data_IF_210549395815
#
_entry.id   IF_210549395815
#
_cell.length_a   1.000
_cell.length_b   1.000
_cell.length_c   1.000
_cell.angle_alpha   90.00
_cell.angle_beta   90.00
_cell.angle_gamma   90.00
#
_symmetry.space_group_name_H-M   'P 1'
#
loop_
_entity.id
_entity.type
_entity.pdbx_description
1 polymer ?
#
# COMPACT_ATOMS: atom_id res chain seq x y z
N UNK A 1 24.18 23.20 46.57
CA UNK A 1 23.00 22.43 45.91
C UNK A 1 22.67 23.13 45.06
N UNK A 2 22.76 22.23 43.40
CA UNK A 2 22.31 22.59 42.03
C UNK A 2 20.98 22.77 42.04
N UNK A 3 20.95 23.88 40.70
CA UNK A 3 19.87 23.85 40.33
C UNK A 3 20.23 24.69 38.47
N UNK A 4 20.24 23.75 37.89
CA UNK A 4 20.81 24.32 36.27
C UNK A 4 18.99 24.59 35.97
N UNK A 5 18.86 25.31 34.69
CA UNK A 5 17.42 25.23 34.62
C UNK A 5 17.50 24.33 33.31
N UNK A 6 16.66 23.61 32.80
CA UNK A 6 16.27 22.62 31.53
C UNK A 6 15.96 23.56 30.11
N UNK A 7 16.23 23.62 29.35
CA UNK A 7 16.08 24.18 28.36
C UNK A 7 14.61 23.08 27.97
N UNK A 8 13.38 23.84 28.27
CA UNK A 8 12.57 23.37 27.20
C UNK A 8 12.38 22.62 25.81
N UNK A 9 13.01 21.39 25.54
CA UNK A 9 12.53 21.02 24.23
C UNK A 9 11.06 21.65 23.39
N UNK A 10 11.65 22.03 21.94
CA UNK A 10 10.86 23.09 21.45
C UNK A 10 9.97 21.21 20.99
N UNK A 11 8.78 21.12 21.33
CA UNK A 11 7.68 20.33 20.72
C UNK A 11 7.67 20.53 19.38
N UNK A 12 8.20 19.41 19.17
CA UNK A 12 7.93 18.62 17.08
C UNK A 12 6.79 18.95 17.05
N UNK A 13 6.22 20.05 16.49
CA UNK A 13 5.02 19.95 15.85
C UNK A 13 4.52 18.96 15.20
N UNK A 14 3.59 18.22 15.49
CA UNK A 14 3.03 17.47 14.70
C UNK A 14 3.28 17.80 13.60
N UNK A 15 3.64 17.28 12.64
CA UNK A 15 3.29 18.03 11.07
C UNK A 15 2.25 17.42 10.66
N UNK A 16 0.94 17.95 10.91
CA UNK A 16 -0.20 17.63 10.27
C UNK A 16 -0.59 17.47 8.76
N UNK A 17 0.58 17.07 8.52
CA UNK A 17 0.48 16.73 6.79
C UNK A 17 -0.83 15.67 6.68
N UNK A 18 -2.24 16.00 6.21
CA UNK A 18 -3.14 15.19 5.09
C UNK A 18 -1.65 14.97 4.04
N UNK A 19 -0.91 13.96 4.23
CA UNK A 19 -0.38 13.51 2.78
C UNK A 19 -1.65 13.18 1.80
N UNK A 20 -1.58 13.69 0.71
CA UNK A 20 -2.17 12.96 -0.56
C UNK A 20 -1.92 11.61 -0.05
N UNK A 21 -2.99 10.57 -0.78
CA UNK A 21 -2.96 8.83 -0.96
C UNK A 21 -1.62 8.38 -1.48
N UNK A 22 -0.64 7.90 -0.78
CA UNK A 22 0.35 7.17 -1.48
C UNK A 22 0.17 6.20 -2.52
N UNK A 23 0.67 6.37 -3.83
CA UNK A 23 0.15 5.51 -4.79
C UNK A 23 1.64 5.01 -5.70
N UNK A 24 1.63 3.79 -6.06
CA UNK A 24 2.39 2.91 -6.56
C UNK A 24 1.79 2.20 -7.92
N UNK A 25 2.31 2.22 -9.00
CA UNK A 25 1.73 1.69 -10.31
C UNK A 25 3.05 0.31 -10.21
N UNK A 26 3.22 -0.51 -10.95
CA UNK A 26 3.20 -2.06 -11.48
C UNK A 26 2.81 -2.39 -12.64
N UNK A 27 3.94 -2.71 -13.52
CA UNK A 27 3.43 -3.07 -14.54
C UNK A 27 4.93 -4.45 -15.18
N UNK A 28 4.28 -5.59 -15.59
CA UNK A 28 5.62 -6.84 -15.97
C UNK A 28 4.98 -8.16 -15.20
N UNK A 29 5.36 -8.65 -15.11
CA UNK A 29 4.94 -10.39 -15.14
C UNK A 29 4.31 -10.34 -13.52
N UNK A 30 3.22 -10.93 -13.30
CA UNK A 30 2.09 -10.50 -12.42
C UNK A 30 2.40 -11.03 -10.86
N UNK A 31 3.56 -12.58 -10.70
CA UNK A 31 3.57 -12.72 -9.52
C UNK A 31 4.91 -11.60 -8.70
N UNK A 32 5.50 -10.78 -9.85
CA UNK A 32 6.57 -9.83 -9.36
C UNK A 32 5.91 -8.35 -9.34
N UNK A 33 4.70 -8.18 -9.83
CA UNK A 33 4.03 -7.04 -9.81
C UNK A 33 3.19 -7.09 -7.98
N UNK A 34 3.32 -8.30 -7.77
CA UNK A 34 2.38 -8.85 -6.45
C UNK A 34 3.41 -8.86 -5.68
N UNK A 35 4.63 -9.26 -5.13
CA UNK A 35 5.71 -9.12 -4.70
C UNK A 35 6.17 -7.68 -4.16
N UNK A 36 6.20 -6.70 -4.87
CA UNK A 36 6.44 -5.30 -5.19
C UNK A 36 5.09 -4.96 -4.37
N UNK A 37 4.32 -4.90 -4.77
CA UNK A 37 3.12 -4.15 -4.32
C UNK A 37 2.69 -4.95 -2.61
N UNK A 38 3.33 -6.02 -2.10
CA UNK A 38 3.43 -6.48 -0.46
C UNK A 38 4.82 -5.90 -0.13
N UNK A 39 5.60 -5.44 -0.93
CA UNK A 39 6.56 -4.65 -0.56
C UNK A 39 6.38 -3.04 0.01
N UNK A 40 6.05 -2.43 -1.19
CA UNK A 40 5.45 -0.93 -0.78
C UNK A 40 4.23 -0.92 0.39
N UNK A 41 3.48 -1.95 0.56
CA UNK A 41 2.67 -1.85 1.52
C UNK A 41 3.19 -1.77 2.89
N UNK A 42 4.67 -2.64 3.02
CA UNK A 42 5.01 -3.04 4.37
C UNK A 42 6.15 -1.56 4.31
N UNK A 43 6.57 -1.41 3.23
CA UNK A 43 7.16 0.24 3.71
C UNK A 43 6.65 1.76 4.08
N UNK A 44 4.93 1.41 3.48
CA UNK A 44 3.90 2.35 3.76
C UNK A 44 3.50 2.12 5.21
N UNK A 45 3.28 1.27 5.70
CA UNK A 45 2.74 1.16 6.70
C UNK A 45 4.01 1.26 7.78
N UNK A 46 5.30 1.39 7.67
CA UNK A 46 6.08 1.88 9.10
C UNK A 46 6.24 3.37 8.41
N UNK A 47 5.81 3.85 7.29
CA UNK A 47 6.42 5.29 7.26
C UNK A 47 5.56 6.16 7.41
N UNK A 48 4.08 5.53 7.34
CA UNK A 48 2.92 6.32 8.23
C UNK A 48 2.41 6.72 9.50
N UNK A 49 3.27 5.83 9.88
CA UNK A 49 3.61 5.52 11.94
C UNK A 49 2.50 5.09 12.28
N UNK A 50 2.16 6.49 13.24
CA UNK A 50 0.70 6.11 14.37
C UNK A 50 -0.33 6.42 13.16
N UNK A 51 -1.68 6.12 13.02
CA UNK A 51 -2.78 6.70 12.26
C UNK A 51 -3.20 6.23 12.85
N UNK A 52 -4.69 7.23 12.76
CA UNK A 52 -6.51 7.41 13.67
C UNK A 52 -7.32 5.93 12.38
N UNK A 53 -6.47 6.04 11.19
CA UNK A 53 -6.96 5.24 10.20
C UNK A 53 -6.08 4.98 8.88
N UNK A 54 -5.81 3.76 8.64
CA UNK A 54 -5.50 2.99 6.98
C UNK A 54 -6.97 2.62 5.90
N UNK A 55 -6.31 2.61 5.14
CA UNK A 55 -7.35 1.93 4.24
C UNK A 55 -6.76 2.04 2.80
N UNK A 56 -6.63 0.50 2.23
CA UNK A 56 -6.08 -0.03 1.42
C UNK A 56 -6.84 0.16 -0.30
N UNK A 57 -6.50 0.18 -1.53
CA UNK A 57 -6.97 0.16 -2.82
C UNK A 57 -6.02 -0.47 -3.61
N UNK A 58 -6.30 -1.69 -4.55
CA UNK A 58 -5.42 -2.34 -5.48
C UNK A 58 -6.37 -2.14 -7.00
N UNK A 59 -6.00 -1.39 -7.52
CA UNK A 59 -6.78 -0.70 -9.04
C UNK A 59 -5.84 -2.39 -9.69
N UNK A 60 -6.28 -2.83 -10.60
CA UNK A 60 -5.64 -3.93 -11.53
C UNK A 60 -6.77 -3.70 -13.02
N UNK A 61 -5.58 -3.22 -13.71
CA UNK A 61 -6.58 -3.24 -15.95
C UNK A 61 -6.42 -4.48 -16.70
N UNK A 62 -7.71 -4.65 -16.21
CA UNK A 62 -8.11 -5.94 -17.39
C UNK A 62 -7.53 -5.99 -18.43
N UNK A 63 -7.31 -4.49 -19.46
CA UNK A 63 -6.37 -5.28 -20.35
C UNK A 63 -5.35 -5.58 -20.26
N UNK A 64 -4.50 -4.92 -19.15
CA UNK A 64 -3.13 -5.35 -18.27
C UNK A 64 -3.11 -7.02 -17.71
N UNK A 65 -4.18 -6.94 -17.68
CA UNK A 65 -4.14 -8.46 -16.85
C UNK A 65 -4.38 -9.55 -18.19
N UNK A 66 -5.20 -9.31 -19.18
CA UNK A 66 -5.29 -10.03 -20.33
C UNK A 66 -4.67 -10.16 -21.08
N UNK A 67 -3.06 -9.17 -21.02
CA UNK A 67 -1.74 -9.35 -21.78
C UNK A 67 -0.90 -10.21 -20.86
N UNK A 68 -1.00 -10.34 -19.16
CA UNK A 68 -0.38 -11.42 -18.45
C UNK A 68 -0.45 -12.45 -18.80
N UNK A 69 -2.11 -12.76 -18.71
CA UNK A 69 -2.48 -13.99 -19.32
C UNK A 69 -2.06 -14.36 -20.25
N UNK A 70 -2.57 -14.10 -21.32
CA UNK A 70 -1.76 -14.22 -22.99
C UNK A 70 -0.33 -14.55 -22.60
N UNK A 71 0.53 -13.88 -21.84
CA UNK A 71 1.42 -14.28 -21.97
C UNK A 71 2.35 -15.56 -20.88
N UNK A 72 1.30 -16.22 -20.62
CA UNK A 72 1.47 -17.74 -19.84
C UNK A 72 1.54 -17.26 -18.56
N UNK A 73 1.47 -15.84 -17.58
CA UNK A 73 1.47 -15.87 -15.98
C UNK A 73 0.11 -16.26 -15.49
N UNK A 74 0.61 -17.60 -14.63
CA UNK A 74 -0.48 -17.83 -13.95
C UNK A 74 -1.03 -17.10 -13.09
N UNK A 75 -1.78 -16.81 -12.48
CA UNK A 75 -3.03 -15.56 -11.90
C UNK A 75 -3.18 -16.33 -10.42
N UNK A 76 -3.56 -17.84 -10.59
CA UNK A 76 -4.00 -18.36 -9.55
C UNK A 76 -3.35 -19.25 -8.93
N UNK A 77 -2.70 -19.26 -7.85
CA UNK A 77 -2.97 -19.23 -6.86
C UNK A 77 -2.62 -17.96 -6.04
N UNK A 78 -1.91 -17.07 -6.54
CA UNK A 78 -1.14 -16.36 -6.57
C UNK A 78 -1.49 -15.27 -5.45
N UNK A 79 -2.85 -15.04 -6.57
CA UNK A 79 -3.46 -13.66 -6.66
C UNK A 79 -4.09 -14.01 -4.91
N UNK A 80 -5.12 -15.16 -5.00
CA UNK A 80 -5.73 -15.25 -3.43
C UNK A 80 -4.75 -15.80 -2.39
N UNK A 81 -3.51 -15.96 -2.31
CA UNK A 81 -2.52 -16.19 -1.20
C UNK A 81 -2.02 -14.52 -0.97
N UNK A 82 -2.17 -13.90 -2.24
CA UNK A 82 -1.38 -12.39 -2.14
C UNK A 82 -2.64 -11.24 -1.09
N UNK A 83 -3.65 -11.85 -1.04
CA UNK A 83 -4.84 -11.18 -0.71
C UNK A 83 -5.43 -11.30 0.90
N UNK A 84 -5.01 -12.76 1.10
CA UNK A 84 -4.60 -13.34 2.42
C UNK A 84 -3.60 -13.12 2.86
N UNK A 85 -2.76 -12.75 2.32
CA UNK A 85 -1.36 -12.32 3.05
C UNK A 85 -1.57 -10.76 3.36
N UNK A 86 -2.08 -10.00 2.21
CA UNK A 86 -2.07 -8.16 2.72
C UNK A 86 -3.38 -8.04 3.69
N UNK A 87 -4.15 -8.97 4.03
CA UNK A 87 -5.68 -8.88 4.50
C UNK A 87 -5.03 -9.34 6.45
N UNK A 88 -3.58 -10.44 6.64
CA UNK A 88 -4.35 -11.12 8.04
C UNK A 88 -2.69 -10.70 8.55
N UNK A 89 -1.57 -10.23 7.70
CA UNK A 89 -0.41 -10.21 8.07
C UNK A 89 -0.24 -8.55 8.48
N UNK A 90 -0.90 -7.64 8.14
CA UNK A 90 -0.46 -6.60 8.12
C UNK A 90 -1.19 -5.61 9.30
N UNK A 91 -2.05 -6.25 10.11
CA UNK A 91 -3.45 -6.01 11.11
C UNK A 91 -4.17 -4.37 10.25
N UNK A 92 -4.73 -4.61 9.11
CA UNK A 92 -5.41 -3.66 8.57
C UNK A 92 -6.88 -3.80 9.19
N UNK A 93 -7.27 -2.27 9.50
CA UNK A 93 -8.26 -2.41 9.98
C UNK A 93 -10.10 -3.06 8.68
N UNK A 94 -9.74 -3.27 7.66
CA UNK A 94 -10.38 -3.74 6.47
C UNK A 94 -9.48 -4.38 5.61
N UNK A 95 -9.83 -5.78 4.95
CA UNK A 95 -9.42 -6.25 3.73
C UNK A 95 -9.47 -5.45 2.64
N UNK A 96 -7.89 -5.64 1.89
CA UNK A 96 -8.07 -4.81 0.97
C UNK A 96 -9.05 -4.48 -0.45
N UNK A 97 -9.58 -3.15 -0.61
CA UNK A 97 -10.38 -3.56 -1.42
C UNK A 97 -9.60 -3.66 -3.33
N UNK A 98 -10.37 -4.23 -3.99
CA UNK A 98 -10.31 -4.56 -5.57
C UNK A 98 -10.98 -3.83 -6.01
N UNK A 99 -10.51 -2.91 -7.48
CA UNK A 99 -11.12 -2.43 -8.25
C UNK A 99 -10.74 -2.78 -9.24
N UNK A 100 -11.37 -3.42 -10.37
CA UNK A 100 -10.90 -4.11 -12.08
C UNK A 100 -11.53 -2.40 -12.76
N UNK A 101 -10.36 -2.34 -13.38
CA UNK A 101 -9.96 -1.17 -14.60
C UNK A 101 -10.49 -1.34 -16.04
N UNK A 102 -11.38 -1.42 -16.69
CA UNK A 102 -11.62 -1.50 -18.26
C UNK A 102 -10.78 -0.73 -19.53
N UNK A 103 -9.56 -0.20 -18.60
CA UNK A 103 -8.74 0.78 -19.30
C UNK A 103 -7.54 0.15 -19.44
N UNK A 104 -6.95 0.65 -21.03
CA UNK A 104 -5.32 0.78 -20.78
C UNK A 104 -4.53 1.77 -19.60
N UNK A 105 -3.69 1.15 -18.70
CA UNK A 105 -2.99 1.41 -17.96
C UNK A 105 -2.19 0.29 -17.38
N UNK A 106 -0.96 0.32 -16.71
CA UNK A 106 -0.42 -0.18 -16.04
C UNK A 106 -1.28 -1.34 -15.21
N UNK A 107 -0.41 -2.57 -15.37
CA UNK A 107 -1.32 -3.94 -14.80
C UNK A 107 -1.90 -3.65 -13.57
N UNK A 108 -1.38 -2.77 -12.09
CA UNK A 108 -1.80 -2.62 -11.21
C UNK A 108 -1.52 -1.30 -10.31
N UNK A 109 -2.33 -0.87 -9.36
CA UNK A 109 -2.42 0.09 -8.78
C UNK A 109 -2.26 0.09 -7.45
N UNK A 110 -1.38 0.35 -6.42
CA UNK A 110 -1.54 -0.04 -4.98
C UNK A 110 -2.24 2.14 -4.60
N UNK A 111 -3.14 1.83 -3.88
CA UNK A 111 -3.49 3.15 -3.30
C UNK A 111 -3.75 2.99 -1.94
N UNK A 112 -2.70 4.16 -0.74
CA UNK A 112 -3.19 3.72 0.60
C UNK A 112 -3.50 5.23 1.06
N UNK A 113 -5.00 5.18 1.78
CA UNK A 113 -4.93 6.45 1.96
C UNK A 113 -4.90 6.48 3.73
N UNK A 114 -4.86 7.28 4.32
CA UNK A 114 -4.40 7.10 5.68
C UNK A 114 -5.24 8.77 6.43
N UNK A 115 -5.36 8.92 7.80
CA UNK A 115 -5.42 9.98 8.55
C UNK A 115 -4.68 9.65 9.63
N UNK A 116 -3.95 10.83 9.63
CA UNK A 116 -3.16 10.87 11.01
C UNK A 116 -4.47 10.98 12.57
#
# INVERSE_FOLDING_TARGET
MRKHPRPSSPAHGAVEAIGGPLVWTFDGPFAMCLADMEDALRRAIVQVGDVSSIAVLIEISLPGLKRRVDAGDAIQPEWGQFLERMSDRYGLPAPPRVRPLGIQAPLATLVIAYRS
#
